data_IF_695126173557
#
_entry.id   IF_695126173557
#
_cell.length_a   1.000
_cell.length_b   1.000
_cell.length_c   1.000
_cell.angle_alpha   90.00
_cell.angle_beta   90.00
_cell.angle_gamma   90.00
#
_symmetry.space_group_name_H-M   'P 1'
#
loop_
_entity.id
_entity.type
_entity.pdbx_description
1 polymer ?
#
# COMPACT_ATOMS: atom_id res chain seq x y z
N UNK A 1 7.07 8.57 18.35
CA UNK A 1 7.31 10.36 17.60
C UNK A 1 6.19 10.92 17.48
N UNK A 2 4.85 10.34 17.14
CA UNK A 2 3.55 11.13 16.60
C UNK A 2 2.96 11.77 17.55
N UNK A 3 3.19 11.16 18.73
CA UNK A 3 2.56 12.13 20.18
C UNK A 3 3.47 13.38 20.52
N UNK A 4 4.64 13.70 19.74
CA UNK A 4 5.76 14.82 19.88
C UNK A 4 5.60 15.56 18.59
N UNK A 5 5.19 14.78 17.68
CA UNK A 5 5.20 15.77 16.24
C UNK A 5 4.18 16.56 16.12
N UNK A 6 3.82 18.09 15.60
CA UNK A 6 3.16 18.92 14.98
C UNK A 6 2.79 18.18 13.83
N UNK A 7 2.01 18.70 13.46
CA UNK A 7 0.72 18.35 12.18
C UNK A 7 1.31 18.75 11.00
N UNK A 8 1.74 18.12 10.19
CA UNK A 8 2.52 18.04 8.75
C UNK A 8 4.04 17.61 9.63
N UNK A 9 4.49 17.61 9.91
CA UNK A 9 5.72 17.26 10.48
C UNK A 9 6.04 16.05 10.01
N UNK A 10 4.90 15.29 9.93
CA UNK A 10 5.17 13.40 9.36
C UNK A 10 4.27 13.18 8.10
N UNK A 11 5.75 13.02 7.65
CA UNK A 11 4.96 12.71 6.06
C UNK A 11 5.50 11.40 5.68
N UNK A 12 4.42 10.45 5.14
CA UNK A 12 4.92 9.07 4.88
C UNK A 12 5.54 8.71 4.00
N UNK A 13 6.92 7.85 3.80
CA UNK A 13 6.91 7.41 2.74
C UNK A 13 7.11 6.36 2.40
N UNK A 14 6.37 5.35 2.83
CA UNK A 14 5.42 4.17 2.32
C UNK A 14 4.88 4.53 1.59
N UNK A 15 4.75 2.89 0.24
CA UNK A 15 4.07 3.66 -0.85
C UNK A 15 2.82 4.26 -0.74
N UNK A 16 2.27 3.06 0.31
CA UNK A 16 0.59 2.89 0.32
C UNK A 16 0.33 4.03 1.25
N UNK A 17 0.84 4.83 2.34
CA UNK A 17 0.49 5.56 3.04
C UNK A 17 0.84 6.92 2.37
N UNK A 18 1.97 6.86 1.76
CA UNK A 18 1.70 8.40 0.75
C UNK A 18 0.79 8.16 -0.20
N UNK A 19 0.39 7.11 -0.96
CA UNK A 19 -1.21 6.88 -1.76
C UNK A 19 -2.22 7.12 -0.88
N UNK A 20 -2.24 7.15 0.45
CA UNK A 20 -3.37 7.76 1.24
C UNK A 20 -3.46 9.21 1.58
N UNK A 21 -2.47 9.52 2.24
CA UNK A 21 -2.10 10.99 2.25
C UNK A 21 -2.39 11.76 1.33
N UNK A 22 -2.11 11.22 -0.45
CA UNK A 22 -2.17 12.06 -1.60
C UNK A 22 -4.05 12.37 -1.74
N UNK A 23 -4.39 10.88 -1.47
CA UNK A 23 -5.93 10.70 -1.69
C UNK A 23 -6.84 11.74 -0.48
N UNK A 24 -6.01 12.05 0.55
CA UNK A 24 -6.69 12.33 1.66
C UNK A 24 -6.96 14.02 1.19
N UNK A 25 -6.19 14.69 -0.07
CA UNK A 25 -6.31 16.11 -0.43
C UNK A 25 -7.38 15.93 -1.35
N UNK A 26 -8.18 14.79 -1.48
CA UNK A 26 -9.29 15.31 -2.12
C UNK A 26 -10.72 15.24 -1.69
N UNK A 27 -10.79 14.97 -0.05
CA UNK A 27 -11.76 15.33 0.95
C UNK A 27 -11.10 15.81 2.28
N UNK A 28 -12.54 15.85 3.46
CA UNK A 28 -11.85 16.14 4.45
C UNK A 28 -11.79 14.61 5.28
N UNK A 29 -11.32 14.91 6.45
CA UNK A 29 -11.07 13.51 7.66
C UNK A 29 -12.98 12.85 7.62
N UNK A 30 -13.67 14.26 8.28
CA UNK A 30 -14.93 13.82 8.51
C UNK A 30 -15.77 12.97 7.11
N UNK A 31 -15.24 13.05 5.86
CA UNK A 31 -15.80 12.07 4.56
C UNK A 31 -15.22 11.48 4.82
N UNK A 32 -14.38 11.03 5.52
CA UNK A 32 -13.39 8.89 4.82
C UNK A 32 -14.63 8.40 5.45
N UNK A 33 -15.35 7.09 4.83
CA UNK A 33 -15.75 6.14 4.90
C UNK A 33 -14.83 5.36 5.29
N UNK A 34 -14.28 4.31 4.38
CA UNK A 34 -12.86 4.02 4.34
C UNK A 34 -11.74 3.87 3.76
N UNK A 35 -10.54 3.25 4.44
CA UNK A 35 -9.17 3.09 3.69
C UNK A 35 -9.69 2.08 3.09
N UNK A 36 -8.77 1.74 2.23
CA UNK A 36 -7.97 0.63 1.12
C UNK A 36 -7.12 0.77 1.11
N UNK A 37 -6.42 -0.59 1.54
CA UNK A 37 -4.71 -0.84 1.27
C UNK A 37 -4.32 -1.75 0.75
N UNK A 38 -4.02 -1.97 -0.24
CA UNK A 38 -3.10 -2.68 -1.48
C UNK A 38 -2.16 -3.85 -0.98
N UNK A 39 -2.16 -4.51 -1.22
CA UNK A 39 -0.85 -5.76 -1.07
C UNK A 39 -0.54 -6.28 -2.46
N UNK A 40 0.69 -6.52 -2.81
CA UNK A 40 1.24 -7.56 -3.93
C UNK A 40 0.93 -8.85 -4.15
N UNK A 41 0.06 -9.35 -2.36
CA UNK A 41 0.09 -10.74 -2.35
C UNK A 41 1.61 -11.47 -1.95
N UNK A 42 2.82 -11.24 -1.75
CA UNK A 42 3.62 -11.41 -1.72
C UNK A 42 4.33 -13.09 -2.49
N UNK A 43 4.89 -13.76 -2.33
CA UNK A 43 5.71 -15.14 -3.62
C UNK A 43 4.72 -15.70 -3.47
N UNK A 44 3.89 -16.24 -2.16
CA UNK A 44 3.19 -16.95 -1.98
C UNK A 44 1.91 -17.02 -2.50
N UNK A 45 1.29 -16.01 -3.13
CA UNK A 45 -0.21 -15.57 -3.56
C UNK A 45 -0.54 -17.02 -4.41
N UNK A 46 -1.81 -17.41 -3.75
CA UNK A 46 -2.44 -18.90 -4.06
C UNK A 46 -2.07 -19.94 -3.91
N UNK A 47 -1.01 -20.02 -2.72
CA UNK A 47 -0.30 -21.61 -2.50
C UNK A 47 -1.53 -21.73 -1.19
N UNK A 48 -1.72 -22.78 -0.81
CA UNK A 48 -1.88 -23.59 0.15
C UNK A 48 -1.30 -23.64 1.46
N UNK A 49 -2.10 -23.64 2.88
CA UNK A 49 -0.82 -23.55 3.50
C UNK A 49 -0.11 -25.04 3.63
N UNK A 50 -0.47 -26.32 3.16
CA UNK A 50 0.46 -27.27 2.61
C UNK A 50 1.55 -26.95 1.97
N UNK A 51 1.70 -26.52 1.09
CA UNK A 51 2.58 -25.91 -0.02
C UNK A 51 3.47 -24.95 0.71
N UNK A 52 3.08 -24.20 1.30
CA UNK A 52 3.66 -23.43 2.48
C UNK A 52 5.12 -23.87 3.29
N UNK A 53 4.58 -25.16 3.89
CA UNK A 53 5.37 -26.13 4.69
C UNK A 53 6.99 -26.43 4.83
N UNK A 54 7.28 -26.16 3.92
CA UNK A 54 8.34 -26.66 3.20
C UNK A 54 9.44 -25.53 2.33
N UNK A 55 9.00 -24.48 2.22
CA UNK A 55 9.15 -23.58 1.77
C UNK A 55 10.76 -22.77 2.56
N UNK A 56 12.08 -22.56 1.27
CA UNK A 56 12.83 -21.97 2.23
C UNK A 56 12.92 -20.59 2.26
N UNK A 57 14.32 -20.10 3.17
CA UNK A 57 14.25 -18.39 2.91
C UNK A 57 14.72 -17.95 1.80
N UNK A 58 15.66 -18.52 0.61
CA UNK A 58 15.44 -17.99 -0.50
C UNK A 58 14.18 -18.23 -1.66
N UNK A 59 12.90 -19.06 -1.38
CA UNK A 59 11.81 -19.01 -2.22
C UNK A 59 11.37 -17.23 -1.47
N UNK A 60 11.45 -17.22 -0.31
CA UNK A 60 10.44 -16.70 0.72
C UNK A 60 11.34 -14.84 0.17
N UNK A 61 12.59 -14.81 0.03
CA UNK A 61 13.27 -14.16 -0.41
C UNK A 61 13.25 -13.32 -1.59
N UNK A 62 12.22 -14.26 -2.69
CA UNK A 62 11.92 -13.69 -4.23
C UNK A 62 10.60 -12.88 -4.25
N UNK A 63 10.44 -11.24 -3.89
CA UNK A 63 9.40 -10.94 -4.08
C UNK A 63 9.17 -10.72 -5.50
N UNK A 64 7.64 -10.80 -5.88
CA UNK A 64 7.56 -10.77 -7.46
C UNK A 64 7.47 -9.66 -8.17
N UNK A 65 7.31 -8.31 -7.46
CA UNK A 65 7.33 -6.66 -7.94
C UNK A 65 8.32 -5.98 -7.35
N UNK A 66 8.49 -6.55 -6.03
CA UNK A 66 9.48 -5.38 -5.58
C UNK A 66 11.13 -5.74 -5.28
N UNK A 67 12.06 -4.79 -6.07
CA UNK A 67 13.18 -5.02 -5.44
C UNK A 67 13.66 -4.50 -3.65
N UNK A 68 13.49 -5.01 -2.95
CA UNK A 68 13.52 -4.57 -1.44
C UNK A 68 14.33 -5.36 -0.36
N UNK A 69 15.02 -5.04 0.51
CA UNK A 69 15.99 -5.52 1.72
C UNK A 69 15.10 -6.99 2.15
N UNK A 70 15.62 -7.54 2.93
CA UNK A 70 15.93 -8.98 2.57
C UNK A 70 14.36 -9.41 4.11
N UNK A 71 14.49 -8.02 5.15
CA UNK A 71 12.98 -8.38 5.99
C UNK A 71 12.00 -7.98 5.42
N UNK A 72 11.83 -6.69 4.12
CA UNK A 72 10.98 -6.16 3.98
C UNK A 72 10.27 -7.44 3.08
N UNK A 73 11.02 -8.58 2.42
CA UNK A 73 10.57 -9.04 1.31
C UNK A 73 9.87 -10.47 2.27
N UNK A 74 10.58 -10.33 3.59
CA UNK A 74 9.97 -12.00 4.01
C UNK A 74 8.84 -11.34 5.11
N UNK A 75 8.59 -9.53 5.00
CA UNK A 75 7.64 -9.68 5.91
C UNK A 75 6.54 -9.60 4.60
N UNK A 76 6.56 -9.55 3.33
CA UNK A 76 5.34 -9.58 2.09
C UNK A 76 5.07 -10.89 2.28
N UNK A 77 6.32 -11.92 2.12
CA UNK A 77 5.95 -13.19 1.95
C UNK A 77 4.76 -13.82 2.89
N UNK A 78 5.05 -13.50 4.12
CA UNK A 78 3.79 -13.33 5.06
C UNK A 78 3.00 -12.93 5.33
N UNK A 79 2.63 -11.93 4.51
CA UNK A 79 1.31 -11.54 5.10
C UNK A 79 1.72 -9.78 5.86
N UNK A 80 3.02 -10.42 6.65
CA UNK A 80 3.07 -9.76 8.41
C UNK A 80 3.70 -8.37 7.82
N UNK A 81 3.86 -7.80 6.54
CA UNK A 81 3.89 -6.19 6.38
C UNK A 81 2.72 -5.59 6.46
N UNK A 82 1.95 -6.08 5.45
CA UNK A 82 0.44 -5.44 5.34
C UNK A 82 -0.19 -5.48 6.62
N UNK A 83 -0.06 -6.51 7.93
CA UNK A 83 -0.32 -6.26 9.24
C UNK A 83 -0.04 -4.83 9.77
N UNK A 84 1.42 -4.74 9.53
CA UNK A 84 2.59 -3.16 10.08
C UNK A 84 1.92 -2.26 9.69
N UNK A 85 1.56 -2.46 8.08
CA UNK A 85 1.23 -1.22 7.10
C UNK A 85 -0.32 -1.14 7.62
N UNK A 86 -1.41 -1.96 7.98
CA UNK A 86 -2.73 -1.23 8.28
C UNK A 86 -2.64 -0.41 9.78
N UNK A 87 -1.66 -1.12 11.12
CA UNK A 87 -1.64 -0.33 12.35
C UNK A 87 -1.15 0.64 12.07
N UNK A 88 -0.07 0.80 11.64
CA UNK A 88 0.69 2.09 10.50
C UNK A 88 -0.48 3.60 10.25
N UNK A 89 -1.16 3.02 9.29
CA UNK A 89 -2.19 3.26 8.65
C UNK A 89 -3.41 4.04 9.60
N UNK A 90 -3.87 3.34 10.65
CA UNK A 90 -4.43 3.32 11.72
C UNK A 90 -4.02 4.85 12.29
N UNK A 91 -2.94 4.73 13.26
CA UNK A 91 -2.32 5.29 13.65
C UNK A 91 -1.79 6.95 12.88
N UNK A 92 -1.55 6.75 11.97
CA UNK A 92 -1.06 8.11 11.13
C UNK A 92 -2.14 8.87 10.50
N UNK A 93 -3.73 8.13 10.28
CA UNK A 93 -4.19 8.64 9.56
C UNK A 93 -5.71 9.19 10.71
N UNK A 94 -5.35 8.34 11.84
CA UNK A 94 -6.68 8.59 12.46
C UNK A 94 -7.86 7.70 12.40
N UNK A 95 -7.72 6.81 11.33
CA UNK A 95 -8.88 6.04 11.21
C UNK A 95 -8.93 4.42 11.72
N UNK A 96 -10.04 4.21 12.61
CA UNK A 96 -10.11 2.70 13.02
C UNK A 96 -9.29 1.42 12.16
N UNK A 97 -9.09 0.69 12.56
CA UNK A 97 -8.78 -0.35 12.08
C UNK A 97 -9.91 -1.22 11.64
N UNK A 98 -11.05 -1.25 11.92
CA UNK A 98 -12.12 -2.26 11.41
C UNK A 98 -12.58 -0.91 10.06
N UNK A 99 -11.78 0.32 9.66
CA UNK A 99 -12.07 0.88 8.53
C UNK A 99 -11.61 1.19 7.34
N UNK A 100 -10.18 -0.14 7.91
CA UNK A 100 -9.08 -0.38 7.15
C UNK A 100 -9.23 -1.54 5.87
N UNK A 101 -9.84 -1.25 4.59
CA UNK A 101 -10.00 -2.57 4.18
C UNK A 101 -8.42 -3.19 3.36
N UNK A 102 -8.38 -4.31 3.44
CA UNK A 102 -6.91 -4.78 2.90
C UNK A 102 -7.45 -5.43 1.41
N UNK A 103 -6.77 -5.11 0.35
CA UNK A 103 -6.94 -6.12 -0.74
C UNK A 103 -5.69 -6.11 -1.61
N UNK A 104 -5.75 -7.79 -2.21
CA UNK A 104 -4.58 -8.05 -2.90
C UNK A 104 -4.59 -7.31 -4.56
N UNK A 105 -3.46 -6.90 -4.77
CA UNK A 105 -3.33 -6.18 -6.32
C UNK A 105 -1.98 -6.63 -6.93
N UNK A 106 -2.00 -7.55 -7.26
CA UNK A 106 -0.56 -8.23 -7.65
C UNK A 106 0.08 -7.26 -8.65
N UNK A 107 -0.31 -6.53 -9.46
CA UNK A 107 0.56 -5.68 -10.87
C UNK A 107 0.98 -4.21 -9.65
N UNK A 108 0.39 -4.03 -7.87
CA UNK A 108 0.97 -3.07 -7.74
C UNK A 108 1.03 -1.76 -8.28
N UNK A 109 0.54 -1.58 -9.36
CA UNK A 109 0.31 0.24 -9.39
C UNK A 109 -1.03 1.00 -9.09
N UNK A 110 -2.09 0.56 -8.32
CA UNK A 110 -2.25 0.94 -7.47
C UNK A 110 -2.05 1.05 -6.27
N UNK A 111 -1.70 2.00 -5.47
CA UNK A 111 -0.76 1.89 -4.26
C UNK A 111 -2.04 1.98 -3.06
N UNK A 112 -2.60 2.78 -2.80
CA UNK A 112 -3.99 2.63 -1.77
C UNK A 112 -4.87 3.46 -2.60
N UNK A 113 -6.28 3.39 -2.19
CA UNK A 113 -7.53 3.83 -1.63
C UNK A 113 -8.11 4.82 -0.84
N UNK A 114 -9.01 5.58 -0.90
CA UNK A 114 -9.89 6.24 -0.16
C UNK A 114 -11.44 6.02 -0.45
N UNK A 115 -12.71 5.36 0.18
CA UNK A 115 -14.04 5.88 -0.28
C UNK A 115 -14.63 6.80 0.72
N UNK A 116 -15.00 7.68 0.20
CA UNK A 116 -15.59 8.70 1.01
C UNK A 116 -17.19 8.16 1.60
N UNK A 117 -17.87 8.41 2.05
CA UNK A 117 -18.79 8.70 2.43
C UNK A 117 -20.63 8.89 1.79
N UNK A 118 -20.18 9.43 0.26
CA UNK A 118 -20.96 9.55 -0.82
C UNK A 118 -20.76 8.19 -1.52
N UNK A 119 -19.82 7.40 -1.01
CA UNK A 119 -19.41 6.49 -2.38
C UNK A 119 -18.56 6.36 -3.28
N UNK A 120 -17.91 7.76 -3.59
CA UNK A 120 -16.94 8.29 -4.36
C UNK A 120 -15.69 7.31 -3.75
N UNK A 121 -14.47 6.59 -4.82
CA UNK A 121 -13.32 5.81 -4.36
C UNK A 121 -12.73 6.84 -4.96
N UNK A 122 -11.54 7.12 -4.45
CA UNK A 122 -9.90 8.21 -5.06
C UNK A 122 -9.10 6.99 -4.97
N UNK A 123 -8.41 6.49 -5.87
CA UNK A 123 -7.02 5.93 -5.86
C UNK A 123 -5.68 6.76 -6.12
N UNK A 124 -4.39 6.53 -5.85
CA UNK A 124 -3.51 6.36 -6.28
C UNK A 124 -2.75 5.84 -7.01
N UNK A 125 -2.45 6.01 -8.34
CA UNK A 125 -2.08 4.55 -9.17
C UNK A 125 -0.41 5.59 -9.82
N UNK A 126 0.53 4.67 -9.55
CA UNK A 126 2.00 4.75 -10.11
C UNK A 126 2.71 3.54 -10.59
N UNK A 127 3.84 3.58 -11.22
CA UNK A 127 4.63 2.17 -11.77
C UNK A 127 4.95 2.27 -10.11
N UNK A 128 5.15 0.80 -9.74
CA UNK A 128 6.08 -0.04 -8.89
C UNK A 128 7.19 0.70 -8.43
N UNK A 129 7.29 1.88 -7.36
CA UNK A 129 8.96 2.54 -7.29
C UNK A 129 8.63 3.34 -5.83
N UNK A 130 9.70 3.32 -5.27
CA UNK A 130 10.00 4.66 -4.70
C UNK A 130 9.82 5.62 -4.85
N UNK A 131 10.68 6.12 -6.11
CA UNK A 131 10.86 7.62 -6.46
C UNK A 131 10.38 8.34 -6.17
N UNK A 132 8.72 8.12 -6.16
CA UNK A 132 8.01 9.37 -6.12
C UNK A 132 7.13 9.49 -4.90
N UNK A 133 6.85 8.36 -3.88
CA UNK A 133 6.85 8.58 -2.23
C UNK A 133 7.72 9.42 -1.86
N UNK A 134 9.02 9.23 -2.09
CA UNK A 134 10.30 9.55 -1.86
C UNK A 134 10.64 11.06 -2.28
N UNK A 135 9.86 11.39 -3.49
CA UNK A 135 10.24 12.56 -4.02
C UNK A 135 9.16 13.86 -3.47
N UNK A 136 7.86 13.05 -3.18
CA UNK A 136 6.82 14.05 -2.51
C UNK A 136 7.02 14.18 -0.83
N UNK A 137 7.42 13.12 -0.43
CA UNK A 137 7.98 13.59 1.18
C UNK A 137 9.36 14.34 1.19
N UNK A 138 10.06 14.06 0.72
CA UNK A 138 11.02 15.68 0.34
C UNK A 138 10.73 17.04 0.01
N UNK A 139 9.67 16.92 -0.93
CA UNK A 139 8.95 18.42 -1.53
C UNK A 139 7.56 18.61 -0.52
N UNK A 140 7.24 18.35 0.15
CA UNK A 140 5.82 18.23 0.54
C UNK A 140 5.66 19.44 1.03
N UNK A 141 3.94 20.45 0.86
CA UNK A 141 2.99 19.27 -0.06
C UNK A 141 3.49 19.64 -1.10
N UNK A 142 4.02 19.85 -2.23
CA UNK A 142 3.90 20.17 -3.53
C UNK A 142 5.05 19.05 -4.47
N UNK A 143 4.31 18.49 -5.98
CA UNK A 143 4.76 17.85 -6.25
C UNK A 143 6.09 17.95 -7.04
N UNK A 144 6.47 17.02 -7.25
CA UNK A 144 8.19 17.02 -7.83
C UNK A 144 7.85 16.65 -9.26
N UNK A 145 8.17 17.38 -10.13
CA UNK A 145 7.86 17.24 -11.97
C UNK A 145 8.81 15.94 -12.24
N UNK A 146 8.61 14.90 -12.74
CA UNK A 146 9.27 14.31 -13.43
C UNK A 146 9.92 12.78 -12.74
N UNK A 147 9.32 13.04 -11.50
CA UNK A 147 9.93 12.20 -10.61
C UNK A 147 9.63 10.58 -10.66
N UNK A 148 8.44 10.24 -11.27
CA UNK A 148 8.26 8.86 -12.08
C UNK A 148 7.70 8.92 -13.46
N UNK A 149 7.74 7.89 -14.57
CA UNK A 149 7.40 8.46 -15.77
C UNK A 149 5.84 8.35 -14.99
N UNK A 150 5.18 8.86 -16.06
CA UNK A 150 3.45 8.71 -16.86
C UNK A 150 3.19 7.34 -16.67
N UNK A 151 1.62 6.61 -15.87
CA UNK A 151 1.61 5.21 -16.69
C UNK A 151 0.90 5.74 -18.31
N UNK A 152 1.11 4.89 -18.93
CA UNK A 152 0.29 4.94 -20.76
C UNK A 152 -0.59 4.41 -20.60
N UNK A 153 -1.67 5.25 -20.36
CA UNK A 153 -3.20 5.30 -21.13
C UNK A 153 -3.47 5.08 -22.55
N UNK A 154 -2.38 4.78 -23.49
CA UNK A 154 -2.43 4.74 -25.06
C UNK A 154 -2.84 3.25 -25.34
N UNK A 155 -2.57 2.55 -24.28
CA UNK A 155 -2.97 0.86 -24.20
C UNK A 155 -3.92 0.67 -23.45
N UNK A 156 -4.34 -0.81 -23.27
CA UNK A 156 -5.60 -1.38 -22.82
C UNK A 156 -4.73 -2.01 -21.75
N UNK A 157 -5.29 -2.06 -20.36
CA UNK A 157 -4.66 -1.97 -18.86
C UNK A 157 -6.01 -3.03 -18.25
N UNK A 158 -5.18 -4.14 -17.96
CA UNK A 158 -6.22 -4.92 -16.97
C UNK A 158 -5.61 -5.02 -15.51
N UNK A 159 -6.48 -4.02 -14.27
CA UNK A 159 -5.80 -4.04 -12.91
C UNK A 159 -6.90 -5.27 -12.31
N UNK A 160 -6.34 -6.20 -11.83
CA UNK A 160 -7.20 -7.21 -10.55
C UNK A 160 -7.37 -6.78 -8.95
N UNK A 161 -8.17 -6.82 -8.21
CA UNK A 161 -8.36 -7.01 -7.08
C UNK A 161 -9.29 -7.86 -6.46
N UNK A 162 -8.20 -8.63 -5.42
CA UNK A 162 -8.41 -9.80 -4.77
C UNK A 162 -9.11 -9.90 -3.45
N UNK A 163 -9.84 -9.93 -2.36
CA UNK A 163 -9.94 -10.15 -1.04
C UNK A 163 -8.47 -11.29 -0.54
N UNK A 164 -7.82 -10.75 0.45
CA UNK A 164 -6.77 -11.43 1.35
C UNK A 164 -7.71 -13.39 1.67
N UNK A 165 -6.22 -14.10 0.89
CA UNK A 165 -7.20 -15.26 1.50
C UNK A 165 -6.22 -16.02 2.95
N UNK A 166 -7.59 -15.16 3.87
CA UNK A 166 -7.32 -15.73 5.37
C UNK A 166 -7.24 -16.84 6.30
N UNK A 167 -7.20 -17.98 5.06
CA UNK A 167 -7.61 -19.54 5.08
C UNK A 167 -6.08 -19.84 5.39
N UNK A 168 -4.85 -19.38 4.30
CA UNK A 168 -4.00 -19.86 3.75
C UNK A 168 -2.79 -18.68 4.65
N UNK A 169 -3.46 -17.45 4.90
CA UNK A 169 -2.64 -16.43 5.69
C UNK A 169 -3.57 -15.70 6.67
N UNK A 170 -3.59 -16.27 8.16
CA UNK A 170 -4.49 -16.18 9.20
C UNK A 170 -3.62 -14.60 9.99
#
# INVERSE_FOLDING_TARGET
YKRQAQAGQIVPVDSEHSAMAQCLRSGTHAEIKSLVLTASGGPFRGWTREQMMDVTPEQAAQHPTWSMGQMNTLNSATLVNKGLELIEASLLFGVPAERIEVTVHPQSIVHSAITFVDGATIAQASPPSMKLPISLALNWPDRVPDAEPSLDFSQAHSWTFEPVDEVNFP
#
